data_IF_852640116055
#
_entry.id   IF_852640116055
#
_cell.length_a   1.000
_cell.length_b   1.000
_cell.length_c   1.000
_cell.angle_alpha   90.00
_cell.angle_beta   90.00
_cell.angle_gamma   90.00
#
_symmetry.space_group_name_H-M   'P 1'
#
loop_
_entity.id
_entity.type
_entity.pdbx_description
1 polymer ?
#
# COMPACT_ATOMS: atom_id res chain seq x y z
N UNK A 1 -41.32 -0.84 -7.72
CA UNK A 1 -40.90 0.48 -7.67
C UNK A 1 -40.02 0.28 -6.04
N UNK A 2 -38.60 -0.42 -6.49
CA UNK A 2 -37.83 -1.04 -5.14
C UNK A 2 -36.54 -0.87 -5.76
N UNK A 3 -36.20 -0.39 -6.30
CA UNK A 3 -34.12 -0.41 -6.83
C UNK A 3 -33.75 1.08 -6.27
N UNK A 4 -34.22 1.97 -5.96
CA UNK A 4 -33.77 3.13 -5.43
C UNK A 4 -33.05 3.23 -3.93
N UNK A 5 -33.43 2.31 -3.11
CA UNK A 5 -32.79 2.89 -1.47
C UNK A 5 -31.13 1.87 -1.39
N UNK A 6 -31.11 0.94 -2.79
CA UNK A 6 -29.70 -0.27 -2.37
C UNK A 6 -28.79 0.18 -3.28
N UNK A 7 -29.09 1.01 -4.01
CA UNK A 7 -28.02 1.93 -5.10
C UNK A 7 -26.85 2.40 -4.85
N UNK A 8 -27.06 2.84 -3.27
CA UNK A 8 -26.19 3.76 -2.72
C UNK A 8 -25.33 3.03 -1.91
N UNK A 9 -25.19 1.89 -1.41
CA UNK A 9 -24.23 0.80 -0.65
C UNK A 9 -23.46 0.35 -2.14
N UNK A 10 -24.34 -0.12 -2.89
CA UNK A 10 -23.64 -0.78 -4.19
C UNK A 10 -23.07 0.07 -5.18
N UNK A 11 -23.34 1.42 -5.54
CA UNK A 11 -22.18 2.41 -5.86
C UNK A 11 -21.17 2.42 -4.88
N UNK A 12 -21.52 2.44 -3.91
CA UNK A 12 -19.88 2.77 -2.79
C UNK A 12 -19.25 1.75 -3.02
N UNK A 13 -19.87 0.55 -2.96
CA UNK A 13 -18.59 -0.65 -3.06
C UNK A 13 -18.29 -0.72 -4.17
N UNK A 14 -18.71 -0.85 -5.16
CA UNK A 14 -18.01 -0.21 -6.71
C UNK A 14 -16.94 0.39 -6.90
N UNK A 15 -17.41 2.04 -6.69
CA UNK A 15 -16.23 3.06 -6.82
C UNK A 15 -14.52 2.24 -5.94
N UNK A 16 -15.48 1.83 -4.42
CA UNK A 16 -14.09 1.41 -3.78
C UNK A 16 -13.19 0.18 -4.61
N UNK A 17 -14.03 -0.56 -5.34
CA UNK A 17 -13.51 -1.78 -5.87
C UNK A 17 -12.82 -0.69 -6.97
N UNK A 18 -13.49 0.14 -7.68
CA UNK A 18 -12.75 0.46 -8.94
C UNK A 18 -11.95 1.75 -8.26
N UNK A 19 -11.38 2.21 -7.14
CA UNK A 19 -10.53 2.86 -6.57
C UNK A 19 -9.50 1.47 -6.38
N UNK A 20 -9.50 0.44 -5.71
CA UNK A 20 -8.68 -0.26 -5.35
C UNK A 20 -7.81 -1.04 -6.61
N UNK A 21 -8.56 -1.42 -7.64
CA UNK A 21 -8.23 -1.36 -9.46
C UNK A 21 -7.66 -0.73 -10.00
N UNK A 22 -7.95 0.48 -9.80
CA UNK A 22 -7.05 1.60 -10.21
C UNK A 22 -5.68 1.92 -9.85
N UNK A 23 -6.00 1.58 -8.27
CA UNK A 23 -4.88 2.09 -7.30
C UNK A 23 -3.82 0.54 -7.72
N UNK A 24 -4.04 -0.52 -7.76
CA UNK A 24 -2.96 -1.43 -8.36
C UNK A 24 -2.93 -1.40 -9.42
N UNK A 25 -3.42 -1.10 -11.01
CA UNK A 25 -2.90 -0.75 -11.67
C UNK A 25 -2.05 0.14 -11.71
N UNK A 26 -2.28 1.11 -11.23
CA UNK A 26 -1.63 2.45 -11.00
C UNK A 26 0.13 1.83 -10.64
N UNK A 27 -0.04 1.33 -9.50
CA UNK A 27 0.99 0.53 -8.80
C UNK A 27 2.06 -0.51 -9.90
N UNK A 28 1.31 -1.62 -11.23
CA UNK A 28 2.16 -2.00 -11.93
C UNK A 28 2.50 -1.28 -13.05
N UNK A 29 1.69 0.12 -13.43
CA UNK A 29 2.20 0.72 -14.56
C UNK A 29 3.22 1.51 -14.01
N UNK A 30 3.49 1.84 -12.87
CA UNK A 30 4.72 2.46 -12.40
C UNK A 30 5.81 1.66 -12.18
N UNK A 31 5.48 0.65 -11.65
CA UNK A 31 7.02 -0.35 -11.51
C UNK A 31 7.66 -0.75 -12.78
N UNK A 32 6.80 -1.04 -13.42
CA UNK A 32 7.15 -1.12 -15.22
C UNK A 32 8.00 -0.28 -15.93
N UNK A 33 7.16 0.98 -15.87
CA UNK A 33 8.16 2.26 -16.28
C UNK A 33 9.39 2.53 -15.44
N UNK A 34 9.63 2.32 -14.41
CA UNK A 34 10.45 2.66 -13.13
C UNK A 34 11.86 1.12 -14.06
N UNK A 35 11.02 0.17 -13.72
CA UNK A 35 11.87 -1.01 -14.59
C UNK A 35 12.20 -0.77 -15.87
N UNK A 36 12.06 -0.15 -16.74
CA UNK A 36 11.87 0.19 -18.08
C UNK A 36 13.25 1.34 -18.04
N UNK A 37 13.07 2.12 -17.38
CA UNK A 37 14.00 3.26 -17.17
C UNK A 37 14.82 2.44 -16.07
N UNK A 38 15.22 1.70 -15.76
CA UNK A 38 16.35 1.02 -15.02
C UNK A 38 17.38 -0.11 -15.93
N UNK A 39 16.55 -0.16 -16.89
CA UNK A 39 17.03 -0.87 -18.29
C UNK A 39 17.52 -0.34 -19.21
N UNK A 40 17.58 1.16 -18.87
CA UNK A 40 18.09 2.23 -20.35
C UNK A 40 16.99 2.23 -21.12
N UNK A 41 16.00 1.57 -21.17
CA UNK A 41 14.90 1.51 -22.38
C UNK A 41 14.27 2.70 -22.84
N UNK A 42 14.35 3.33 -21.72
CA UNK A 42 13.76 5.29 -21.58
C UNK A 42 14.84 6.07 -21.84
N UNK A 43 15.36 6.63 -22.68
CA UNK A 43 16.70 6.88 -22.76
C UNK A 43 16.31 8.34 -22.60
N UNK A 44 14.88 9.12 -22.55
CA UNK A 44 14.46 10.21 -22.32
C UNK A 44 13.12 10.13 -22.02
N UNK A 45 12.68 10.02 -20.40
CA UNK A 45 11.24 10.42 -19.80
C UNK A 45 10.90 11.33 -20.14
N UNK A 46 9.37 10.94 -19.89
CA UNK A 46 9.20 12.28 -20.87
C UNK A 46 7.64 12.78 -19.18
N UNK A 47 7.19 13.66 -19.23
CA UNK A 47 6.77 14.20 -18.28
C UNK A 47 5.41 13.33 -17.81
N UNK A 48 5.17 12.40 -18.10
CA UNK A 48 4.12 11.54 -18.35
C UNK A 48 4.76 9.55 -17.52
N UNK A 49 5.99 9.87 -17.44
CA UNK A 49 7.10 8.62 -17.48
C UNK A 49 7.38 9.22 -15.68
N UNK A 50 7.85 10.31 -15.72
CA UNK A 50 8.65 11.44 -14.49
C UNK A 50 6.85 11.09 -13.70
N UNK A 51 5.93 11.46 -13.89
CA UNK A 51 4.77 11.11 -13.59
C UNK A 51 4.76 9.93 -12.23
N UNK A 52 4.58 8.91 -13.10
CA UNK A 52 4.82 7.20 -12.72
C UNK A 52 6.12 6.96 -12.02
N UNK A 53 7.00 7.44 -12.17
CA UNK A 53 8.20 7.42 -11.38
C UNK A 53 8.47 7.59 -10.14
N UNK A 54 7.72 9.05 -9.74
CA UNK A 54 7.49 9.46 -8.91
C UNK A 54 6.33 8.99 -7.78
N UNK A 55 5.08 8.42 -8.42
CA UNK A 55 4.22 7.75 -7.79
C UNK A 55 4.38 6.85 -6.85
N UNK A 56 5.88 5.98 -7.48
CA UNK A 56 6.06 4.72 -7.30
C UNK A 56 6.73 4.53 -5.64
N UNK A 57 7.43 5.99 -5.13
CA UNK A 57 7.91 6.15 -3.85
C UNK A 57 6.39 6.36 -2.99
N UNK A 58 5.69 7.06 -3.22
CA UNK A 58 4.57 7.67 -2.51
C UNK A 58 3.38 6.77 -2.34
N UNK A 59 3.14 5.78 -3.23
CA UNK A 59 2.24 4.61 -3.14
C UNK A 59 3.21 3.32 -2.02
N UNK A 60 4.41 3.33 -2.63
CA UNK A 60 5.14 2.57 -1.43
C UNK A 60 5.07 3.48 0.07
N UNK A 61 5.19 4.71 0.30
CA UNK A 61 4.86 5.20 1.45
C UNK A 61 3.23 5.15 2.05
N UNK A 62 2.38 5.14 1.39
CA UNK A 62 1.28 5.00 1.61
C UNK A 62 1.31 3.67 1.63
N UNK A 63 1.53 2.32 1.37
CA UNK A 63 1.40 1.24 1.47
C UNK A 63 2.37 0.48 2.97
N UNK A 64 3.51 1.01 3.33
CA UNK A 64 4.26 1.30 4.65
C UNK A 64 3.27 1.67 5.74
N UNK A 65 2.75 2.63 5.31
CA UNK A 65 1.83 3.59 6.65
C UNK A 65 0.67 2.82 6.68
N UNK A 66 0.59 2.12 6.10
CA UNK A 66 -1.09 1.56 6.28
C UNK A 66 -1.07 0.17 6.45
N UNK A 67 -0.09 -0.60 5.52
CA UNK A 67 -0.07 -2.25 5.88
C UNK A 67 1.21 -2.86 6.55
N UNK A 68 1.91 -1.92 6.76
CA UNK A 68 3.19 -2.35 7.63
C UNK A 68 3.51 -2.70 8.81
N UNK A 69 3.88 -3.68 9.35
CA UNK A 69 4.12 -4.20 10.40
C UNK A 69 5.19 -3.59 11.38
N UNK A 70 5.82 -2.22 10.78
CA UNK A 70 6.42 -1.01 11.48
C UNK A 70 6.10 0.18 11.70
N UNK A 71 4.52 -0.34 12.11
CA UNK A 71 3.88 1.44 12.72
C UNK A 71 4.85 1.48 14.12
N UNK A 72 4.75 2.67 13.93
CA UNK A 72 5.08 3.34 15.47
C UNK A 72 3.75 2.93 16.28
N UNK A 73 4.04 1.55 17.52
CA UNK A 73 3.12 0.97 18.12
C UNK A 73 2.48 -0.32 17.88
N UNK A 74 3.66 -0.96 17.16
CA UNK A 74 3.58 -2.60 17.24
C UNK A 74 3.86 -3.68 18.45
N UNK A 75 2.53 -4.03 18.60
CA UNK A 75 2.43 -4.44 20.22
C UNK A 75 3.15 -5.63 19.67
N UNK A 76 3.46 -6.28 18.44
CA UNK A 76 4.06 -7.40 18.20
C UNK A 76 5.89 -7.28 18.13
N UNK A 77 6.16 -6.14 18.12
CA UNK A 77 7.72 -5.43 18.69
C UNK A 77 7.83 -5.43 19.75
N UNK A 78 6.93 -5.24 20.78
CA UNK A 78 7.04 -5.33 22.19
C UNK A 78 7.57 -6.46 22.37
N UNK A 79 8.90 -6.59 22.75
CA UNK A 79 9.76 -7.77 23.62
C UNK A 79 9.07 -8.09 24.49
N UNK A 80 8.78 -9.07 25.11
CA UNK A 80 7.82 -9.38 25.92
C UNK A 80 8.77 -8.93 27.09
N UNK A 81 8.27 -8.21 27.73
CA UNK A 81 8.78 -7.07 29.07
C UNK A 81 9.18 -8.47 30.02
N UNK A 82 10.52 -8.96 30.39
CA UNK A 82 11.36 -9.75 30.57
C UNK A 82 10.98 -10.27 32.45
N UNK A 83 10.37 -11.13 32.39
CA UNK A 83 9.41 -11.47 33.57
C UNK A 83 10.53 -11.94 34.43
N UNK A 84 10.91 -11.34 35.45
CA UNK A 84 11.42 -11.73 36.71
C UNK A 84 11.78 -13.62 37.03
N UNK A 85 11.01 -14.42 36.46
CA UNK A 85 10.95 -15.79 36.92
C UNK A 85 12.52 -16.52 37.08
N UNK A 86 13.17 -15.61 38.56
CA UNK A 86 14.26 -16.08 38.89
C UNK A 86 13.49 -16.29 40.44
N UNK A 87 13.02 -17.09 40.42
CA UNK A 87 12.31 -18.42 41.50
C UNK A 87 12.65 -19.58 41.66
N UNK A 88 13.67 -19.91 42.77
CA UNK A 88 14.04 -20.91 43.23
C UNK A 88 12.69 -21.65 43.71
N UNK A 89 12.65 -23.07 43.14
CA UNK A 89 12.32 -24.34 43.77
C UNK A 89 12.94 -25.41 43.11
N UNK A 90 13.47 -26.83 44.13
CA UNK A 90 13.68 -26.63 45.20
C UNK A 90 14.06 -27.83 45.84
#
# INVERSE_FOLDING_TARGET
>A
MVTRLTQRPVARALLWFAAWMLLGFSLIQSLQVAVDWWHDRLPSPGLREWFWLLLLPVLIGIYLRFFSIFRPGCEACQLPEKSPQGRRHG
#
